data_IF_609379691567
#
_entry.id   IF_609379691567
#
_cell.length_a   1.000
_cell.length_b   1.000
_cell.length_c   1.000
_cell.angle_alpha   90.00
_cell.angle_beta   90.00
_cell.angle_gamma   90.00
#
_symmetry.space_group_name_H-M   'P 1'
#
loop_
_entity.id
_entity.type
_entity.pdbx_description
1 polymer ?
#
# COMPACT_ATOMS: atom_id res chain seq x y z
N UNK A 1 41.15 3.02 -96.59
CA UNK A 1 39.78 2.43 -95.49
C UNK A 1 38.69 3.46 -96.11
N UNK A 2 37.24 2.90 -95.92
CA UNK A 2 36.76 3.01 -96.44
C UNK A 2 35.30 3.99 -95.26
N UNK A 3 34.88 5.01 -95.38
CA UNK A 3 34.12 6.18 -94.20
C UNK A 3 33.46 4.93 -93.54
N UNK A 4 33.27 4.78 -91.83
CA UNK A 4 31.92 4.51 -91.51
C UNK A 4 31.06 5.62 -91.64
N UNK A 5 29.90 4.98 -92.11
CA UNK A 5 28.58 6.27 -91.90
C UNK A 5 27.60 5.57 -90.72
N UNK A 6 27.13 6.06 -89.54
CA UNK A 6 26.66 5.73 -88.31
C UNK A 6 24.64 6.03 -88.80
N UNK A 7 25.02 6.74 -89.82
CA UNK A 7 23.43 7.09 -89.76
C UNK A 7 22.55 5.87 -90.61
N UNK A 8 23.24 5.10 -91.00
CA UNK A 8 22.60 3.70 -91.91
C UNK A 8 22.28 2.47 -90.93
N UNK A 9 23.07 2.08 -89.69
CA UNK A 9 22.15 1.37 -89.02
C UNK A 9 21.20 1.13 -88.01
N UNK A 10 20.36 0.15 -88.30
CA UNK A 10 18.80 0.22 -87.25
C UNK A 10 18.90 0.33 -85.88
N UNK A 11 18.73 1.76 -85.70
CA UNK A 11 18.83 1.84 -84.72
C UNK A 11 17.98 0.64 -83.28
N UNK A 12 18.71 0.52 -82.58
CA UNK A 12 18.67 -0.68 -81.66
C UNK A 12 17.62 0.00 -80.67
N UNK A 13 16.04 -0.60 -80.77
CA UNK A 13 15.32 -0.35 -80.04
C UNK A 13 15.78 -0.78 -78.38
N UNK A 14 15.81 0.24 -77.53
CA UNK A 14 15.85 -0.22 -75.99
C UNK A 14 15.45 -1.13 -75.71
N UNK A 15 15.37 -2.49 -74.66
CA UNK A 15 14.50 -3.37 -75.17
C UNK A 15 13.75 -3.08 -73.29
N UNK A 16 13.79 -1.68 -72.80
CA UNK A 16 13.08 -1.70 -71.26
C UNK A 16 12.14 -0.21 -72.26
N UNK A 17 10.75 -0.42 -72.53
CA UNK A 17 9.69 -0.48 -73.05
C UNK A 17 8.85 -0.55 -71.83
N UNK A 18 8.22 0.40 -71.34
CA UNK A 18 6.94 0.40 -70.51
C UNK A 18 5.57 0.18 -71.18
N UNK A 19 4.75 -0.91 -70.35
CA UNK A 19 3.63 -1.44 -71.46
C UNK A 19 3.06 0.10 -71.28
N UNK A 20 2.26 0.10 -72.44
CA UNK A 20 1.08 1.18 -72.95
C UNK A 20 -0.17 1.16 -72.14
N UNK A 21 -0.19 2.97 -71.49
CA UNK A 21 -0.79 3.28 -70.62
C UNK A 21 -0.23 3.18 -69.00
N UNK A 22 1.03 2.78 -68.61
CA UNK A 22 1.60 2.11 -67.56
C UNK A 22 0.83 3.43 -66.42
N UNK A 23 1.75 4.41 -66.84
CA UNK A 23 1.65 5.70 -65.60
C UNK A 23 0.61 6.00 -65.68
N UNK A 24 -0.70 6.04 -67.18
CA UNK A 24 -1.98 6.21 -66.66
C UNK A 24 -3.32 5.39 -65.59
N UNK A 25 -3.19 4.39 -65.82
CA UNK A 25 -3.18 3.17 -64.66
C UNK A 25 -2.87 2.98 -63.47
N UNK A 26 -1.42 3.43 -63.43
CA UNK A 26 -0.86 3.19 -62.21
C UNK A 26 -1.14 3.50 -60.81
N UNK A 27 -1.51 4.78 -60.60
CA UNK A 27 -2.53 5.29 -59.83
C UNK A 27 -3.65 4.70 -59.64
N UNK A 28 -4.88 4.36 -60.30
CA UNK A 28 -5.86 3.56 -60.03
C UNK A 28 -5.35 2.08 -59.69
N UNK A 29 -4.91 1.56 -60.27
CA UNK A 29 -4.02 0.13 -59.69
C UNK A 29 -3.57 0.22 -58.56
N UNK A 30 -3.16 1.17 -58.00
CA UNK A 30 -2.46 1.37 -56.56
C UNK A 30 -3.49 1.51 -55.58
N UNK A 31 -4.69 2.57 -55.66
CA UNK A 31 -5.74 2.56 -54.62
C UNK A 31 -6.47 1.42 -54.87
N UNK A 32 -6.63 0.61 -55.82
CA UNK A 32 -7.25 -0.52 -55.35
C UNK A 32 -6.60 -1.67 -54.83
N UNK A 33 -5.35 -1.84 -54.88
CA UNK A 33 -4.43 -2.72 -54.03
C UNK A 33 -4.46 -2.00 -52.65
N UNK A 34 -4.47 -0.92 -52.05
CA UNK A 34 -4.40 -0.68 -51.16
C UNK A 34 -5.70 -1.31 -49.69
N UNK A 35 -5.49 -1.85 -48.55
CA UNK A 35 -6.06 -2.51 -47.97
C UNK A 35 -7.27 -1.01 -47.31
N UNK A 36 -8.71 -1.64 -47.69
CA UNK A 36 -9.46 -0.99 -47.33
C UNK A 36 -9.81 -0.53 -45.72
N UNK A 37 -9.58 0.75 -45.49
CA UNK A 37 -9.52 1.03 -43.90
C UNK A 37 -10.59 0.57 -43.64
N UNK A 38 -10.72 -0.14 -42.75
CA UNK A 38 -12.10 -0.75 -41.75
C UNK A 38 -12.17 0.42 -40.64
N UNK A 39 -13.02 1.34 -40.53
CA UNK A 39 -13.04 2.16 -39.15
C UNK A 39 -13.41 1.51 -38.15
N UNK A 40 -12.83 1.19 -37.13
CA UNK A 40 -13.10 0.49 -35.99
C UNK A 40 -14.57 0.91 -35.31
N UNK A 41 -15.42 0.87 -35.57
CA UNK A 41 -16.59 0.75 -35.20
C UNK A 41 -17.14 0.29 -33.65
N UNK A 42 -17.10 0.87 -32.95
CA UNK A 42 -17.52 0.21 -31.81
C UNK A 42 -18.99 0.58 -31.61
N UNK A 43 -19.80 -0.05 -31.20
CA UNK A 43 -20.92 -0.01 -31.35
C UNK A 43 -21.58 0.19 -29.81
N UNK A 44 -21.93 1.69 -29.92
CA UNK A 44 -22.27 2.20 -28.48
C UNK A 44 -23.80 1.66 -27.54
N UNK A 45 -24.20 0.83 -27.93
CA UNK A 45 -25.44 -0.27 -27.34
C UNK A 45 -25.42 -1.37 -26.39
N UNK A 46 -23.64 -1.89 -27.11
CA UNK A 46 -22.89 -2.60 -26.08
C UNK A 46 -22.00 -2.28 -25.07
N UNK A 47 -22.18 -0.79 -24.40
CA UNK A 47 -21.19 -0.36 -23.76
C UNK A 47 -22.24 -0.93 -22.26
N UNK A 48 -21.03 -1.54 -21.98
CA UNK A 48 -21.78 -2.17 -20.21
C UNK A 48 -22.11 -1.06 -19.31
N UNK A 49 -22.95 -0.59 -18.59
CA UNK A 49 -23.43 0.53 -18.12
C UNK A 49 -22.99 0.61 -16.66
N UNK A 50 -22.10 1.94 -17.00
CA UNK A 50 -21.24 2.35 -15.32
C UNK A 50 -21.78 1.63 -13.94
N UNK A 51 -23.45 1.60 -13.83
CA UNK A 51 -24.12 1.36 -13.18
C UNK A 51 -23.58 0.18 -11.90
N UNK A 52 -23.04 -1.06 -12.86
CA UNK A 52 -22.64 -2.06 -12.77
C UNK A 52 -21.25 -2.03 -11.98
N UNK A 53 -20.21 -1.36 -12.56
CA UNK A 53 -19.03 -0.83 -12.10
C UNK A 53 -19.26 -0.43 -10.11
N UNK A 54 -20.33 0.66 -10.42
CA UNK A 54 -20.74 1.06 -9.34
C UNK A 54 -21.01 1.05 -8.20
N UNK A 55 -21.93 -0.49 -8.66
CA UNK A 55 -22.12 -1.35 -7.23
C UNK A 55 -21.50 -2.29 -6.87
N UNK A 56 -20.26 -2.52 -7.94
CA UNK A 56 -19.19 -3.43 -7.31
C UNK A 56 -17.94 -2.50 -6.33
N UNK A 57 -17.92 -1.63 -6.98
CA UNK A 57 -17.17 -0.38 -6.06
C UNK A 57 -17.64 -0.19 -4.92
N UNK A 58 -19.40 0.18 -4.60
CA UNK A 58 -19.86 0.51 -3.50
C UNK A 58 -19.48 -1.48 -2.26
N UNK A 59 -19.82 -2.12 -2.74
CA UNK A 59 -19.74 -3.45 -2.22
C UNK A 59 -18.57 -3.51 -2.22
N UNK A 60 -17.23 -3.24 -2.78
CA UNK A 60 -15.49 -3.35 -1.88
C UNK A 60 -15.36 -2.48 -1.13
N UNK A 61 -15.93 -1.28 -1.21
CA UNK A 61 -15.79 -0.21 -0.08
C UNK A 61 -16.64 -0.91 1.31
N UNK A 62 -17.84 -1.11 1.17
CA UNK A 62 -18.78 -2.01 2.48
C UNK A 62 -17.60 -3.18 2.94
N UNK A 63 -17.17 -4.01 2.21
CA UNK A 63 -16.48 -4.95 2.57
C UNK A 63 -15.54 -4.54 3.52
N UNK A 64 -14.81 -3.87 2.73
CA UNK A 64 -13.02 -3.45 3.34
C UNK A 64 -13.94 -2.00 4.62
N UNK A 65 -14.88 -1.36 4.78
CA UNK A 65 -15.35 -0.64 6.07
C UNK A 65 -15.24 -1.72 6.87
N UNK A 66 -16.43 -2.66 6.76
CA UNK A 66 -16.52 -3.54 7.32
C UNK A 66 -15.83 -4.74 8.21
N UNK A 67 -14.76 -4.89 7.50
CA UNK A 67 -12.72 -5.53 8.59
C UNK A 67 -12.59 -4.41 9.22
N UNK A 68 -12.39 -3.13 8.45
CA UNK A 68 -11.55 -2.24 9.09
C UNK A 68 -12.69 -2.23 11.02
N UNK A 69 -13.66 -2.04 10.82
CA UNK A 69 -14.45 -1.92 12.16
C UNK A 69 -14.73 -3.09 12.55
N UNK A 70 -14.49 -4.58 12.63
CA UNK A 70 -14.27 -5.22 13.26
C UNK A 70 -12.53 -5.50 13.75
N UNK A 71 -11.82 -4.70 13.08
CA UNK A 71 -10.14 -4.55 13.98
C UNK A 71 -10.51 -3.73 15.23
N UNK A 72 -10.89 -3.75 16.15
CA UNK A 72 -11.11 -3.46 17.59
C UNK A 72 -9.30 -3.53 18.07
N UNK A 73 -9.08 -1.87 18.09
CA UNK A 73 -7.64 -2.01 18.85
C UNK A 73 -7.48 -2.47 20.35
N UNK A 74 -8.31 -2.98 20.48
CA UNK A 74 -7.75 -3.45 21.82
C UNK A 74 -6.38 -2.91 22.54
N UNK A 75 -6.00 -2.05 23.56
CA UNK A 75 -4.65 -2.29 24.03
C UNK A 75 -5.08 -3.01 25.01
N UNK A 76 -4.52 -4.47 25.11
CA UNK A 76 -4.94 -5.50 25.75
C UNK A 76 -3.54 -5.49 26.92
N UNK A 77 -4.06 -4.78 28.32
CA UNK A 77 -3.72 -4.27 29.19
C UNK A 77 -2.49 -5.45 29.43
N UNK A 78 -1.56 -5.85 29.77
CA UNK A 78 -0.74 -6.98 30.31
C UNK A 78 -1.49 -7.48 31.16
N UNK A 79 -0.90 -8.68 31.64
CA UNK A 79 -1.79 -9.75 32.80
C UNK A 79 -1.07 -9.08 34.18
N UNK A 80 -1.48 -9.67 34.89
CA UNK A 80 -1.19 -9.18 36.67
C UNK A 80 0.27 -9.86 36.77
N UNK A 81 0.32 -11.15 35.69
CA UNK A 81 1.64 -11.47 35.80
C UNK A 81 2.67 -10.95 35.45
N UNK A 82 2.49 -10.57 34.24
CA UNK A 82 3.13 -10.06 33.54
C UNK A 82 3.83 -8.47 33.98
N UNK A 83 2.81 -8.04 34.79
CA UNK A 83 3.10 -6.65 35.21
C UNK A 83 3.96 -6.55 36.21
N UNK A 84 3.51 -7.71 37.24
CA UNK A 84 4.81 -8.15 38.57
C UNK A 84 6.18 -8.51 37.80
N UNK A 85 6.59 -9.13 37.12
CA UNK A 85 7.68 -9.95 36.46
C UNK A 85 8.32 -8.11 35.89
N UNK A 86 7.56 -7.47 35.36
CA UNK A 86 8.22 -5.92 34.69
C UNK A 86 8.99 -5.13 35.92
N UNK A 87 7.59 -5.23 37.14
CA UNK A 87 8.31 -4.47 38.21
C UNK A 87 9.22 -4.53 38.87
N UNK A 88 9.26 -6.11 38.77
CA UNK A 88 10.42 -6.94 39.76
C UNK A 88 11.87 -6.72 38.95
N UNK A 89 11.96 -7.38 37.67
CA UNK A 89 12.95 -7.30 36.56
C UNK A 89 13.48 -5.77 36.07
N UNK A 90 12.58 -5.06 36.22
CA UNK A 90 13.24 -3.59 35.82
C UNK A 90 13.93 -2.59 37.04
N UNK A 91 15.03 -3.02 36.77
CA UNK A 91 16.08 -1.97 37.40
C UNK A 91 16.10 -0.42 37.63
N UNK A 92 14.93 0.22 36.69
CA UNK A 92 15.05 1.31 36.44
C UNK A 92 13.83 2.16 37.42
N UNK A 93 13.04 1.22 38.02
CA UNK A 93 11.71 1.41 38.95
C UNK A 93 12.34 1.45 39.72
N UNK A 94 12.25 2.51 41.09
CA UNK A 94 12.71 2.52 42.40
C UNK A 94 11.27 2.41 43.33
N UNK A 95 11.48 2.39 44.47
CA UNK A 95 10.01 2.20 45.51
C UNK A 95 9.64 3.44 45.69
N UNK A 96 10.80 4.45 45.08
CA UNK A 96 10.20 5.94 45.67
C UNK A 96 9.26 6.33 44.46
N UNK A 97 9.68 6.13 42.87
CA UNK A 97 8.94 5.75 41.95
C UNK A 97 6.86 5.94 42.00
N UNK A 98 7.32 4.18 42.65
CA UNK A 98 6.27 3.62 42.83
C UNK A 98 5.42 4.68 44.15
N UNK A 99 6.28 4.94 45.33
CA UNK A 99 5.11 5.86 46.14
C UNK A 99 4.54 7.28 45.66
N UNK A 100 5.40 7.80 44.63
CA UNK A 100 5.08 8.88 44.02
C UNK A 100 3.82 8.99 43.37
N UNK A 101 3.59 8.24 42.87
CA UNK A 101 2.45 7.35 41.73
C UNK A 101 1.11 6.48 42.09
N UNK A 102 1.37 6.48 43.46
CA UNK A 102 0.17 6.19 44.66
C UNK A 102 -0.97 7.55 45.02
N UNK A 103 -1.89 7.86 44.84
CA UNK A 103 -2.67 8.48 45.33
C UNK A 103 -3.56 8.28 47.14
N UNK A 104 -3.99 9.22 47.45
CA UNK A 104 -4.67 8.81 48.90
C UNK A 104 -5.35 7.50 48.93
N UNK A 105 -6.18 7.77 48.13
CA UNK A 105 -7.41 6.69 47.87
C UNK A 105 -6.43 5.70 47.54
N UNK A 106 -5.45 5.13 46.92
CA UNK A 106 -4.80 3.91 46.50
C UNK A 106 -4.24 3.91 48.34
N UNK A 107 -3.96 4.42 48.76
CA UNK A 107 -2.99 4.32 50.49
C UNK A 107 -3.68 3.34 50.91
N UNK A 108 -5.23 4.27 51.42
CA UNK A 108 -6.28 4.06 51.80
C UNK A 108 -6.78 2.63 51.70
N UNK A 109 -6.61 2.42 50.26
CA UNK A 109 -7.23 0.71 50.03
C UNK A 109 -6.21 -0.06 50.60
N UNK A 110 -4.80 0.49 50.50
CA UNK A 110 -3.67 -0.59 50.85
C UNK A 110 -3.50 -0.80 52.80
N UNK A 111 -3.77 0.21 53.07
CA UNK A 111 -3.75 0.41 54.72
C UNK A 111 -4.99 -0.27 55.06
N UNK A 112 -6.38 -1.01 54.54
CA UNK A 112 -7.38 -1.79 54.79
C UNK A 112 -6.69 -2.26 54.42
N UNK A 113 -6.15 -3.42 53.68
CA UNK A 113 -5.58 -5.04 53.29
C UNK A 113 -4.42 -5.41 53.70
N UNK A 114 -3.58 -4.53 54.25
CA UNK A 114 -2.40 -4.88 55.34
C UNK A 114 -2.70 -5.01 56.56
N UNK A 115 -2.52 -6.14 57.07
CA UNK A 115 -3.07 -6.82 58.33
C UNK A 115 -1.08 -6.76 58.81
N UNK A 116 -0.88 -4.99 59.48
CA UNK A 116 0.68 -4.90 60.39
C UNK A 116 -0.14 -4.94 62.35
N UNK A 117 0.60 -6.46 62.17
CA UNK A 117 0.71 -7.32 63.65
C UNK A 117 1.67 -5.79 64.75
N UNK A 118 1.28 -5.65 65.45
CA UNK A 118 1.54 -5.26 67.48
C UNK A 118 3.28 -5.55 67.51
N UNK A 119 3.47 -7.10 67.34
CA UNK A 119 4.88 -7.11 67.41
C UNK A 119 5.60 -6.78 65.94
N UNK A 120 4.95 -6.50 64.99
CA UNK A 120 6.04 -6.17 64.00
C UNK A 120 6.91 -4.56 64.02
N UNK A 121 6.06 -3.99 64.57
CA UNK A 121 5.79 -2.42 64.65
C UNK A 121 6.72 -2.58 65.83
N UNK A 122 6.99 -3.29 66.42
CA UNK A 122 7.86 -3.20 67.98
C UNK A 122 9.02 -3.56 66.82
N UNK A 123 9.38 -4.99 66.52
CA UNK A 123 10.34 -5.30 65.91
C UNK A 123 10.97 -4.06 65.31
N UNK A 124 10.40 -2.68 63.94
CA UNK A 124 10.90 -2.10 63.30
C UNK A 124 10.98 -1.25 64.13
N UNK A 125 10.57 -0.98 65.26
CA UNK A 125 11.13 0.60 66.06
C UNK A 125 12.41 0.11 66.75
N UNK A 126 12.44 -1.37 67.07
CA UNK A 126 13.82 -1.45 67.72
C UNK A 126 15.08 -1.20 67.05
N UNK A 127 14.65 -1.49 66.03
CA UNK A 127 16.06 -1.18 65.03
C UNK A 127 16.01 0.20 64.82
N UNK A 128 15.00 0.59 64.77
CA UNK A 128 15.53 2.29 63.69
C UNK A 128 15.67 3.50 65.05
N UNK A 129 17.38 4.08 65.05
CA UNK A 129 17.69 4.89 65.52
C UNK A 129 16.82 5.82 65.91
N UNK A 130 15.96 6.19 67.05
CA UNK A 130 15.24 7.89 66.87
C UNK A 130 16.55 8.59 67.29
N UNK A 131 16.70 9.16 66.40
CA UNK A 131 17.24 10.59 66.60
C UNK A 131 16.71 11.30 67.28
N UNK A 132 16.38 11.57 68.52
CA UNK A 132 15.97 12.81 69.72
C UNK A 132 16.34 14.14 69.03
N UNK A 133 15.72 15.19 68.67
CA UNK A 133 16.27 16.16 68.32
C UNK A 133 16.24 16.92 69.27
N UNK A 134 17.11 17.32 70.31
CA UNK A 134 16.93 18.42 71.12
C UNK A 134 16.80 19.93 70.58
#
# INVERSE_FOLDING_TARGET
MKPFKLDNEPKISSGFKVPENYFEDFTASLMQNLPAQEVRVVPLYRRTPVWLSAVAAIFIIALSLSLWFRMDTTNTQPDEAAIEDYLVYQANISSYDLIQNLDISDIKELEQNVAISDEAIEDYLQYETIYTNE
#
